data_IF_520326779095
#
_entry.id   IF_520326779095
#
_cell.length_a   1.000
_cell.length_b   1.000
_cell.length_c   1.000
_cell.angle_alpha   90.00
_cell.angle_beta   90.00
_cell.angle_gamma   90.00
#
_symmetry.space_group_name_H-M   'P 1'
#
loop_
_entity.id
_entity.type
_entity.pdbx_description
1 polymer ?
#
# COMPACT_ATOMS: atom_id res chain seq x y z
N UNK A 1 19.76 36.93 15.85
CA UNK A 1 20.26 36.84 14.27
C UNK A 1 20.12 35.89 13.57
N UNK A 2 21.54 35.08 14.05
CA UNK A 2 22.47 33.95 13.26
C UNK A 2 21.53 32.55 13.39
N UNK A 3 20.73 32.89 14.58
CA UNK A 3 19.71 31.59 15.09
C UNK A 3 18.13 30.92 14.39
N UNK A 4 18.14 32.54 13.35
CA UNK A 4 16.85 32.17 13.15
C UNK A 4 16.89 31.59 11.36
N UNK A 5 17.98 31.95 10.75
CA UNK A 5 18.31 31.49 9.60
C UNK A 5 18.35 29.64 10.28
N UNK A 6 19.17 28.92 10.77
CA UNK A 6 19.21 27.82 11.12
C UNK A 6 18.08 27.09 10.98
N UNK A 7 16.77 27.69 11.81
CA UNK A 7 15.77 27.09 11.90
C UNK A 7 14.59 27.22 11.26
N UNK A 8 15.08 28.40 9.84
CA UNK A 8 14.41 28.13 8.46
C UNK A 8 14.95 27.03 7.68
N UNK A 9 16.00 26.78 7.82
CA UNK A 9 16.60 25.96 6.94
C UNK A 9 15.95 24.50 7.40
N UNK A 10 15.93 24.04 8.47
CA UNK A 10 14.80 22.79 9.10
C UNK A 10 13.88 22.54 8.58
N UNK A 11 12.92 23.65 8.47
CA UNK A 11 11.47 23.59 7.99
C UNK A 11 11.65 23.69 6.73
N UNK A 12 12.24 23.79 5.72
CA UNK A 12 11.91 23.39 4.46
C UNK A 12 12.59 21.65 4.02
N UNK A 13 13.22 21.52 4.99
CA UNK A 13 13.96 19.54 4.50
C UNK A 13 12.84 18.58 5.18
N UNK A 14 11.98 19.49 5.96
CA UNK A 14 10.64 18.75 6.82
C UNK A 14 9.78 18.20 5.61
N UNK A 15 9.47 19.84 4.75
CA UNK A 15 8.14 19.98 3.80
C UNK A 15 8.44 19.04 2.72
N UNK A 16 9.90 18.71 2.11
CA UNK A 16 10.64 18.07 1.38
C UNK A 16 10.07 16.54 1.33
N UNK A 17 10.49 16.33 3.06
CA UNK A 17 10.04 14.58 3.02
C UNK A 17 8.04 14.59 3.10
N UNK A 18 8.06 15.43 3.19
CA UNK A 18 6.18 14.78 3.67
C UNK A 18 5.89 15.22 2.32
N UNK A 19 6.18 15.63 0.99
CA UNK A 19 5.75 15.44 -0.05
C UNK A 19 5.77 13.92 -1.00
N UNK A 20 6.61 13.26 -0.70
CA UNK A 20 7.41 12.25 -1.36
C UNK A 20 6.22 10.76 -0.62
N UNK A 21 5.39 10.50 -1.90
CA UNK A 21 4.93 9.05 -1.75
C UNK A 21 5.38 8.24 -1.19
N UNK A 22 4.52 7.22 -0.56
CA UNK A 22 5.59 5.72 0.56
C UNK A 22 4.67 4.66 -0.80
N UNK A 23 6.18 4.00 -1.70
CA UNK A 23 5.17 2.96 -2.54
C UNK A 23 5.20 1.73 -1.74
N UNK A 24 5.34 1.70 -0.42
CA UNK A 24 5.16 0.37 0.24
C UNK A 24 3.81 0.27 1.07
N UNK A 25 2.73 -0.49 0.59
CA UNK A 25 0.96 -0.23 1.57
C UNK A 25 1.57 -0.45 2.97
N UNK A 26 0.47 -0.05 3.82
CA UNK A 26 0.26 -0.49 5.02
C UNK A 26 -0.27 -1.98 5.43
N UNK A 27 0.77 -3.02 6.06
CA UNK A 27 0.54 -4.12 5.77
C UNK A 27 -0.74 -4.66 6.73
N UNK A 28 -1.57 -3.40 6.97
CA UNK A 28 -3.54 -4.59 7.44
C UNK A 28 -4.25 -4.00 6.17
N UNK A 29 -3.45 -3.59 4.98
CA UNK A 29 -4.15 -3.49 3.43
C UNK A 29 -3.88 -4.86 2.71
N UNK A 30 -2.77 -5.59 3.05
CA UNK A 30 -2.07 -6.61 2.15
C UNK A 30 -2.62 -7.97 2.86
N UNK A 31 -2.77 -8.70 1.79
CA UNK A 31 -3.51 -10.01 2.29
C UNK A 31 -2.58 -11.01 1.18
N UNK A 32 -2.02 -12.19 1.76
CA UNK A 32 -1.29 -13.05 0.94
C UNK A 32 -1.87 -14.16 0.94
N UNK A 33 -1.75 -15.23 -0.13
CA UNK A 33 -2.28 -16.27 -0.27
C UNK A 33 -1.46 -17.19 -1.37
N UNK A 34 -0.57 -18.40 -0.44
CA UNK A 34 0.33 -19.11 -1.19
C UNK A 34 1.23 -17.79 -2.11
N UNK A 35 1.44 -18.27 -3.50
CA UNK A 35 2.42 -16.96 -4.06
C UNK A 35 1.76 -15.73 -4.91
N UNK A 36 0.73 -15.06 -4.15
CA UNK A 36 -0.21 -14.04 -4.66
C UNK A 36 -0.23 -13.01 -3.88
N UNK A 37 -0.03 -12.00 -3.32
CA UNK A 37 -0.67 -10.79 -2.70
C UNK A 37 -0.93 -9.97 -3.53
N UNK A 38 -2.40 -9.57 -2.55
CA UNK A 38 -3.29 -8.48 -2.98
C UNK A 38 -3.27 -7.30 -2.05
N UNK A 39 -3.12 -6.19 -2.67
CA UNK A 39 -3.62 -5.07 -1.65
C UNK A 39 -4.02 -4.12 -2.03
N UNK A 40 -5.32 -4.00 -0.91
CA UNK A 40 -6.42 -3.24 -0.83
C UNK A 40 -6.38 -1.95 -0.63
N UNK A 41 -6.31 -1.16 -1.71
CA UNK A 41 -5.97 0.78 -2.43
C UNK A 41 -7.26 1.11 -1.79
N UNK A 42 -8.19 0.87 -2.36
CA UNK A 42 -9.36 1.45 -2.08
C UNK A 42 -10.59 0.48 -2.54
N UNK A 43 -11.54 0.99 -1.82
CA UNK A 43 -12.56 0.07 -1.63
C UNK A 43 -13.24 -0.10 -3.29
N UNK A 44 -12.97 0.62 -4.65
CA UNK A 44 -12.70 -0.13 -5.64
C UNK A 44 -11.52 -0.50 -6.34
N UNK A 45 -10.40 -0.68 -5.75
CA UNK A 45 -8.55 -1.11 -6.44
C UNK A 45 -8.40 -2.14 -5.60
N UNK A 46 -7.81 -3.14 -5.82
CA UNK A 46 -7.08 -4.05 -5.45
C UNK A 46 -6.15 -4.28 -6.35
N UNK A 47 -5.05 -4.11 -5.65
CA UNK A 47 -3.70 -4.36 -6.49
C UNK A 47 -3.28 -5.83 -6.68
N UNK A 48 -3.06 -6.87 -7.50
CA UNK A 48 -2.80 -8.28 -7.53
C UNK A 48 -1.38 -8.55 -7.95
N UNK A 49 -0.79 -9.48 -7.34
CA UNK A 49 0.73 -9.96 -6.99
C UNK A 49 0.69 -11.28 -7.71
N UNK A 50 1.28 -12.08 -8.00
CA UNK A 50 2.01 -13.34 -8.42
C UNK A 50 3.54 -13.20 -8.51
N UNK A 51 4.25 -14.24 -7.29
CA UNK A 51 5.46 -14.36 -7.58
C UNK A 51 5.93 -16.06 -7.76
N UNK A 52 6.69 -16.29 -8.62
CA UNK A 52 7.35 -17.92 -8.10
C UNK A 52 7.83 -18.24 -6.91
N UNK A 53 8.88 -17.03 -6.67
CA UNK A 53 9.52 -17.36 -5.32
C UNK A 53 9.14 -16.48 -3.89
N UNK A 54 7.46 -16.32 -3.72
CA UNK A 54 7.09 -15.20 -3.44
C UNK A 54 7.73 -14.01 -2.89
N UNK A 55 8.36 -13.53 -3.62
CA UNK A 55 9.03 -12.28 -3.32
C UNK A 55 8.32 -11.14 -4.59
N UNK A 56 8.14 -10.00 -3.56
CA UNK A 56 7.13 -9.52 -4.10
C UNK A 56 7.35 -7.93 -4.58
N UNK A 57 6.80 -7.44 -5.66
CA UNK A 57 7.43 -5.54 -5.85
C UNK A 57 7.02 -4.45 -4.73
N UNK A 58 7.59 -4.06 -3.80
CA UNK A 58 7.53 -3.16 -2.49
C UNK A 58 8.20 -1.76 -3.41
N UNK A 59 8.79 -1.66 -4.51
CA UNK A 59 9.30 0.05 -5.23
C UNK A 59 7.82 0.10 -5.99
N UNK A 60 8.42 1.63 -6.21
CA UNK A 60 7.03 2.18 -7.18
C UNK A 60 7.21 2.31 -8.35
N UNK A 61 5.72 1.68 -8.59
CA UNK A 61 6.10 1.25 -10.51
C UNK A 61 5.50 2.16 -11.01
N UNK A 62 5.66 2.29 -12.57
CA UNK A 62 4.96 3.47 -13.61
C UNK A 62 3.50 3.53 -12.58
N UNK A 63 2.31 2.49 -12.33
CA UNK A 63 1.02 2.65 -12.34
C UNK A 63 0.72 2.88 -10.16
N UNK A 64 1.27 2.45 -9.85
CA UNK A 64 1.65 2.31 -8.06
C UNK A 64 3.14 3.34 -7.77
N UNK A 65 2.58 4.43 -7.73
CA UNK A 65 3.50 4.91 -6.71
C UNK A 65 3.30 4.92 -5.49
N UNK A 66 2.26 5.34 -5.30
CA UNK A 66 1.96 5.63 -3.33
C UNK A 66 1.19 4.48 -3.06
N UNK A 67 1.36 3.50 -2.58
CA UNK A 67 0.22 2.08 -1.75
C UNK A 67 0.23 2.33 -0.16
N UNK A 68 0.42 3.56 0.30
CA UNK A 68 -0.05 3.48 1.62
C UNK A 68 -1.08 4.70 1.37
N UNK A 69 -2.15 4.21 1.47
CA UNK A 69 -3.59 5.19 1.37
C UNK A 69 -4.21 4.46 2.99
N UNK A 70 -5.13 5.52 3.12
CA UNK A 70 -6.10 4.93 4.64
C UNK A 70 -6.68 3.56 3.79
N UNK A 71 -6.36 2.60 4.76
CA UNK A 71 -6.90 1.55 4.69
C UNK A 71 -8.93 1.30 4.99
N UNK A 72 -8.73 0.56 3.89
CA UNK A 72 -10.41 0.70 3.54
C UNK A 72 -10.97 -0.23 4.56
N UNK A 73 -12.40 -0.54 4.76
CA UNK A 73 -12.82 -1.73 5.39
C UNK A 73 -13.10 -2.84 4.76
N UNK A 74 -12.48 -4.06 4.50
CA UNK A 74 -13.04 -5.51 3.94
C UNK A 74 -12.87 -6.39 5.02
N UNK A 75 -13.14 -7.53 4.58
CA UNK A 75 -13.42 -8.94 4.75
C UNK A 75 -12.67 -10.37 4.08
N UNK A 76 -12.12 -10.49 4.82
CA UNK A 76 -11.38 -11.85 4.15
C UNK A 76 -11.66 -13.12 4.31
N UNK A 77 -12.20 -14.26 3.56
CA UNK A 77 -12.55 -15.67 3.64
C UNK A 77 -11.50 -16.32 3.22
N UNK A 78 -10.56 -17.20 4.14
CA UNK A 78 -9.45 -17.95 3.18
C UNK A 78 -10.02 -19.05 3.70
N UNK A 79 -10.35 -20.12 2.86
CA UNK A 79 -10.62 -21.46 2.75
C UNK A 79 -9.19 -22.37 2.00
N UNK A 80 -9.00 -23.38 2.28
CA UNK A 80 -8.35 -24.42 1.55
C UNK A 80 -8.64 -24.37 0.17
N UNK A 81 -9.73 -24.31 -0.22
CA UNK A 81 -10.00 -24.31 -2.37
C UNK A 81 -10.03 -22.79 -2.79
N UNK A 82 -10.29 -21.54 -1.79
CA UNK A 82 -10.63 -20.37 -2.34
C UNK A 82 -10.27 -19.01 -1.36
N UNK A 83 -10.00 -18.25 -1.59
CA UNK A 83 -9.97 -17.15 -0.79
C UNK A 83 -10.75 -16.06 -1.46
N UNK A 84 -11.38 -14.48 -0.56
CA UNK A 84 -12.33 -14.14 -0.96
C UNK A 84 -11.93 -13.04 -0.45
N UNK A 85 -12.35 -11.56 -0.93
CA UNK A 85 -11.99 -10.56 -0.28
C UNK A 85 -12.93 -9.49 -1.22
N UNK A 86 -13.71 -9.29 0.04
CA UNK A 86 -15.03 -8.05 -0.08
C UNK A 86 -14.85 -7.09 0.63
N UNK A 87 -14.84 -5.80 -0.54
CA UNK A 87 -15.07 -4.74 0.10
C UNK A 87 -16.59 -4.02 -0.13
N UNK A 88 -16.92 -2.84 0.37
CA UNK A 88 -18.19 -2.36 0.08
C UNK A 88 -18.41 -2.14 -1.57
N UNK A 89 -17.26 -2.24 -2.50
CA UNK A 89 -17.74 -1.52 -4.12
C UNK A 89 -17.43 -3.61 -4.98
N UNK A 90 -16.42 -4.18 -4.06
CA UNK A 90 -16.30 -5.09 -5.08
C UNK A 90 -16.34 -6.67 -4.30
N UNK A 91 -15.90 -7.65 -5.06
CA UNK A 91 -15.66 -9.14 -4.19
C UNK A 91 -14.22 -9.23 -5.57
N UNK A 92 -13.29 -9.89 -4.87
CA UNK A 92 -12.35 -10.63 -5.50
C UNK A 92 -12.26 -11.96 -4.88
N UNK A 93 -12.23 -13.12 -6.26
CA UNK A 93 -11.77 -14.23 -5.80
C UNK A 93 -11.09 -14.80 -6.15
N UNK A 94 -10.02 -15.64 -6.15
CA UNK A 94 -8.94 -16.11 -6.09
C UNK A 94 -8.33 -17.46 -5.34
#
# INVERSE_FOLDING_TARGET
MKRATILFTALWLTLGAAAAGNPKADPRAVVEAGNARFTVLTPQLIRMEWSEDGRFEDRATLTFVNRETPVPDFKVRDTKSRLTITTPALTLTY
#
